data_IF_042567408628
#
_entry.id   IF_042567408628
#
_cell.length_a   1.000
_cell.length_b   1.000
_cell.length_c   1.000
_cell.angle_alpha   90.00
_cell.angle_beta   90.00
_cell.angle_gamma   90.00
#
_symmetry.space_group_name_H-M   'P 1'
#
loop_
_entity.id
_entity.type
_entity.pdbx_description
1 polymer ?
#
# COMPACT_ATOMS: atom_id res chain seq x y z
N UNK A 1 -12.82 -1.48 9.43
CA UNK A 1 -12.11 -0.65 8.58
C UNK A 1 -12.87 1.09 9.10
N UNK A 2 -11.70 1.92 9.41
CA UNK A 2 -11.81 3.52 10.14
C UNK A 2 -12.12 4.30 8.98
N UNK A 3 -12.73 5.54 9.17
CA UNK A 3 -12.91 6.12 8.18
C UNK A 3 -12.24 7.13 7.04
N UNK A 4 -10.80 7.08 7.71
CA UNK A 4 -9.92 7.90 6.70
C UNK A 4 -9.13 6.78 5.82
N UNK A 5 -9.13 5.53 6.18
CA UNK A 5 -9.12 4.53 5.27
C UNK A 5 -9.91 4.42 4.56
N UNK A 6 -11.44 4.51 4.74
CA UNK A 6 -12.75 3.97 3.39
C UNK A 6 -12.38 5.54 2.66
N UNK A 7 -11.95 6.45 3.22
CA UNK A 7 -11.81 7.36 2.43
C UNK A 7 -10.60 7.45 1.17
N UNK A 8 -9.64 7.47 1.53
CA UNK A 8 -8.16 7.11 0.84
C UNK A 8 -8.89 5.85 0.02
N UNK A 9 -9.69 5.13 0.51
CA UNK A 9 -9.52 3.52 -0.53
C UNK A 9 -10.51 3.80 -1.69
N UNK A 10 -11.75 4.57 -1.34
CA UNK A 10 -12.59 5.25 -2.40
C UNK A 10 -12.19 6.07 -3.57
N UNK A 11 -11.22 6.57 -3.06
CA UNK A 11 -10.46 7.47 -4.20
C UNK A 11 -9.57 6.81 -5.30
N UNK A 12 -9.47 5.32 -4.97
CA UNK A 12 -8.75 4.17 -5.72
C UNK A 12 -6.87 4.22 -5.48
N UNK A 13 -6.49 3.54 -6.65
CA UNK A 13 -5.00 3.37 -6.48
C UNK A 13 -4.45 5.31 -6.56
N UNK A 14 -3.39 5.26 -5.81
CA UNK A 14 -2.40 6.52 -6.12
C UNK A 14 -2.09 6.40 -7.44
N UNK A 15 -2.11 8.00 -7.86
CA UNK A 15 -2.07 8.19 -9.18
C UNK A 15 -0.46 7.87 -9.67
N UNK A 16 -0.55 8.66 -10.86
CA UNK A 16 1.04 8.31 -11.48
C UNK A 16 1.45 9.41 -11.16
N UNK A 17 3.23 9.42 -11.58
CA UNK A 17 3.81 10.62 -11.59
C UNK A 17 3.79 12.21 -11.94
N UNK A 18 2.85 11.77 -13.10
CA UNK A 18 2.32 12.63 -14.13
C UNK A 18 1.25 13.69 -13.71
N UNK A 19 0.74 13.26 -12.52
CA UNK A 19 -0.82 13.54 -11.63
C UNK A 19 -0.16 15.12 -11.35
N UNK A 20 -1.42 15.80 -10.92
CA UNK A 20 -1.70 17.23 -10.67
C UNK A 20 -1.15 17.18 -9.52
N UNK A 21 -0.07 18.29 -8.79
CA UNK A 21 0.51 18.89 -7.53
C UNK A 21 -1.01 18.50 -6.66
N UNK A 22 -1.95 19.26 -6.63
CA UNK A 22 -3.19 19.12 -5.84
C UNK A 22 -3.47 18.06 -5.98
N UNK A 23 -3.29 16.94 -6.88
CA UNK A 23 -3.71 15.77 -6.53
C UNK A 23 -3.26 14.88 -5.64
N UNK A 24 -1.85 15.02 -5.88
CA UNK A 24 -0.58 14.45 -5.41
C UNK A 24 -0.61 15.35 -3.42
N UNK A 25 -0.45 16.41 -3.55
CA UNK A 25 -1.14 17.09 -1.46
C UNK A 25 -1.87 16.09 -1.36
N UNK A 26 -2.87 16.26 -2.11
CA UNK A 26 -4.86 15.90 -1.61
C UNK A 26 -4.65 13.97 -0.99
N UNK A 27 -3.51 13.58 -2.11
CA UNK A 27 -3.13 12.28 -1.81
C UNK A 27 -2.46 11.93 -0.39
N UNK A 28 -1.27 12.67 -0.36
CA UNK A 28 -0.44 12.82 0.87
C UNK A 28 -1.26 12.70 1.87
N UNK A 29 -2.30 13.90 2.42
CA UNK A 29 -3.11 14.46 3.24
C UNK A 29 -3.96 13.26 3.35
N UNK A 30 -4.39 12.38 2.56
CA UNK A 30 -5.07 11.42 3.02
C UNK A 30 -4.27 10.36 4.01
N UNK A 31 -3.17 9.92 3.56
CA UNK A 31 -2.02 8.67 3.95
C UNK A 31 -1.64 9.62 5.26
N UNK A 32 -1.44 10.68 5.65
CA UNK A 32 -1.21 11.54 6.63
C UNK A 32 -2.39 11.62 7.96
N UNK A 33 -3.49 11.03 7.57
CA UNK A 33 -4.45 10.97 8.68
C UNK A 33 -4.54 9.45 8.93
N UNK A 34 -4.20 8.52 8.37
CA UNK A 34 -4.14 7.18 9.03
C UNK A 34 -3.49 7.02 9.49
N UNK A 35 -3.54 6.81 10.89
CA UNK A 35 -2.22 6.43 11.68
C UNK A 35 -2.57 5.07 12.10
N UNK A 36 -1.22 4.20 11.97
CA UNK A 36 -1.02 2.93 12.66
C UNK A 36 -0.90 2.97 14.21
N UNK A 37 -0.94 1.32 14.52
CA UNK A 37 -1.01 0.24 13.64
C UNK A 37 -2.28 -0.02 12.48
N UNK A 38 -2.48 -0.30 11.56
CA UNK A 38 -3.38 -0.65 10.45
C UNK A 38 -4.31 -2.50 10.79
N UNK A 39 -5.41 -2.23 10.59
CA UNK A 39 -6.25 -3.54 11.11
C UNK A 39 -5.22 -4.73 9.80
N UNK A 40 -5.61 -6.50 9.96
CA UNK A 40 -5.13 -7.00 8.70
C UNK A 40 -6.46 -6.41 7.70
N UNK A 41 -7.51 -6.03 7.79
CA UNK A 41 -9.00 -5.49 6.71
C UNK A 41 -8.56 -4.23 6.31
N UNK A 42 -7.57 -3.32 6.90
CA UNK A 42 -7.30 -2.04 6.20
C UNK A 42 -5.82 -2.26 5.53
N UNK A 43 -4.98 -2.94 5.83
CA UNK A 43 -3.53 -3.62 5.30
C UNK A 43 -3.78 -4.10 4.07
N UNK A 44 -4.87 -5.08 3.76
CA UNK A 44 -5.45 -5.86 2.65
C UNK A 44 -5.78 -4.60 1.47
N UNK A 45 -7.16 -3.88 1.93
CA UNK A 45 -7.22 -2.38 1.41
C UNK A 45 -6.89 -1.79 0.61
N UNK A 46 -5.58 -1.28 1.96
CA UNK A 46 -4.42 -0.25 0.89
C UNK A 46 -3.61 -1.08 -0.12
N UNK A 47 -3.60 -2.19 0.56
CA UNK A 47 -2.75 -2.84 -0.53
C UNK A 47 -3.23 -2.44 -1.97
N UNK A 48 -4.75 -2.65 -2.20
CA UNK A 48 -5.46 -2.52 -3.52
C UNK A 48 -4.92 -1.15 -4.25
N UNK A 49 -4.77 -0.15 -3.53
CA UNK A 49 -4.46 1.59 -3.97
C UNK A 49 -3.00 1.55 -4.05
N UNK A 50 -2.22 0.69 -4.50
CA UNK A 50 -0.73 1.01 -5.29
C UNK A 50 -1.09 1.53 -6.89
N UNK A 51 -0.31 2.30 -6.89
CA UNK A 51 -0.52 3.29 -8.67
C UNK A 51 0.53 2.31 -9.25
N UNK A 52 0.62 2.61 -10.38
CA UNK A 52 1.40 2.12 -11.72
C UNK A 52 3.24 2.54 -11.19
N UNK A 53 3.13 3.60 -10.53
CA UNK A 53 4.77 3.90 -10.03
C UNK A 53 4.53 4.09 -8.62
N UNK A 54 5.91 4.94 -8.29
CA UNK A 54 6.19 5.18 -7.10
C UNK A 54 5.63 6.48 -6.34
N UNK A 55 4.97 7.37 -7.29
CA UNK A 55 4.15 8.60 -6.98
C UNK A 55 5.12 9.51 -5.85
N UNK A 56 5.95 9.88 -6.39
CA UNK A 56 7.14 11.09 -6.13
C UNK A 56 7.83 10.33 -4.75
N UNK A 57 7.57 9.04 -4.45
CA UNK A 57 7.29 8.04 -3.17
C UNK A 57 6.18 8.32 -2.07
N UNK A 58 5.17 8.15 -2.56
CA UNK A 58 4.04 8.15 -1.33
C UNK A 58 3.41 7.08 -1.63
N UNK A 59 4.05 5.88 -2.60
CA UNK A 59 3.75 4.58 -2.84
C UNK A 59 4.26 3.60 -1.48
N UNK A 60 5.88 4.73 -1.05
CA UNK A 60 6.73 3.96 0.06
C UNK A 60 5.74 4.20 1.42
N UNK A 61 4.68 5.82 1.57
CA UNK A 61 4.74 5.83 2.49
C UNK A 61 3.25 5.03 2.99
N UNK A 62 2.51 4.59 1.53
CA UNK A 62 1.81 3.60 1.86
C UNK A 62 1.87 2.05 2.23
N UNK A 63 2.87 1.68 1.47
CA UNK A 63 3.84 0.72 1.88
C UNK A 63 4.00 0.35 3.52
N UNK A 64 4.70 1.58 4.23
CA UNK A 64 4.91 1.42 5.49
C UNK A 64 4.29 1.74 6.12
N UNK A 65 3.16 2.29 5.76
CA UNK A 65 1.40 2.39 6.61
C UNK A 65 1.21 0.98 7.12
N UNK A 66 0.96 0.08 5.59
CA UNK A 66 0.22 -1.25 5.71
C UNK A 66 1.36 -2.38 6.72
N UNK A 67 2.71 -2.21 6.80
CA UNK A 67 3.84 -2.91 6.78
C UNK A 67 3.51 -2.25 8.87
N UNK A 68 2.81 -1.75 9.46
CA UNK A 68 2.27 -1.68 10.55
C UNK A 68 1.22 -2.36 11.29
N UNK A 69 0.78 -2.82 10.44
CA UNK A 69 -0.26 -3.76 10.56
C UNK A 69 0.12 -5.12 10.61
N UNK A 70 -0.79 -6.21 10.63
CA UNK A 70 -0.50 -7.53 10.94
C UNK A 70 0.48 -8.33 9.42
N UNK A 71 1.39 -8.59 9.29
CA UNK A 71 2.37 -9.16 8.60
C UNK A 71 1.87 -10.50 8.33
N UNK A 72 1.76 -11.65 7.06
CA UNK A 72 2.04 -11.01 5.88
C UNK A 72 0.32 -10.25 5.38
N UNK A 73 0.34 -8.95 4.89
CA UNK A 73 -0.69 -9.05 3.89
C UNK A 73 -1.02 -9.73 2.78
N UNK A 74 0.40 -9.80 1.79
CA UNK A 74 0.10 -10.91 0.75
C UNK A 74 0.73 -12.40 1.49
N UNK A 75 0.01 -13.64 0.91
CA UNK A 75 0.34 -14.99 1.35
C UNK A 75 0.86 -16.13 0.31
N UNK A 76 0.59 -15.44 -1.08
CA UNK A 76 0.99 -16.09 -2.35
C UNK A 76 1.29 -15.23 -2.95
N UNK A 77 2.77 -15.58 -3.86
CA UNK A 77 3.94 -15.14 -4.17
C UNK A 77 2.76 -14.02 -5.57
N UNK A 78 2.73 -12.89 -6.27
CA UNK A 78 2.73 -12.15 -6.84
C UNK A 78 2.78 -12.62 -8.69
N UNK A 79 1.81 -12.53 -8.71
CA UNK A 79 2.47 -13.14 -10.43
C UNK A 79 3.40 -11.77 -11.03
N UNK A 80 4.43 -12.28 -12.25
CA UNK A 80 5.28 -11.32 -13.03
C UNK A 80 4.84 -10.31 -13.36
N UNK A 81 3.73 -9.72 -13.69
CA UNK A 81 3.05 -9.06 -14.07
C UNK A 81 2.28 -8.27 -13.67
N UNK A 82 2.10 -8.83 -11.67
CA UNK A 82 1.48 -8.03 -10.95
C UNK A 82 2.30 -6.39 -10.38
N UNK A 83 1.52 -5.92 -10.15
CA UNK A 83 1.81 -4.56 -9.50
C UNK A 83 3.53 -4.32 -8.42
N UNK A 84 4.48 -3.77 -8.97
CA UNK A 84 5.52 -4.52 -8.32
C UNK A 84 6.01 -3.89 -6.61
N UNK A 85 4.81 -3.08 -5.84
CA UNK A 85 4.85 -2.71 -4.23
C UNK A 85 3.82 -4.07 -4.03
N UNK A 86 3.37 -5.31 -4.61
CA UNK A 86 2.83 -6.52 -4.17
C UNK A 86 3.97 -7.12 -4.07
N UNK A 87 4.87 -7.80 -5.06
CA UNK A 87 5.75 -7.89 -5.11
C UNK A 87 6.91 -7.88 -3.77
N UNK A 88 7.20 -6.76 -3.80
CA UNK A 88 7.94 -5.91 -2.64
C UNK A 88 7.32 -5.98 -1.40
N UNK A 89 5.96 -6.02 -1.00
CA UNK A 89 5.68 -6.19 -0.02
C UNK A 89 5.60 -8.03 0.25
N UNK A 90 5.50 -8.89 -0.44
CA UNK A 90 5.30 -10.44 -0.29
C UNK A 90 6.80 -10.64 -0.49
N UNK A 91 8.17 -10.09 -0.93
CA UNK A 91 9.25 -10.36 -0.52
C UNK A 91 9.70 -10.32 0.39
N UNK A 92 9.36 -9.02 0.92
CA UNK A 92 9.75 -8.36 2.73
C UNK A 92 8.60 -9.37 3.52
N UNK A 93 7.98 -9.76 3.55
CA UNK A 93 7.48 -11.10 3.82
C UNK A 93 8.40 -12.43 4.13
N UNK A 94 8.56 -12.65 2.87
CA UNK A 94 9.15 -13.59 2.48
C UNK A 94 10.95 -13.84 3.42
N UNK A 95 11.45 -13.00 3.54
CA UNK A 95 13.08 -12.61 3.88
C UNK A 95 12.76 -12.24 5.40
N UNK A 96 11.69 -12.29 5.85
CA UNK A 96 10.87 -12.52 7.24
C UNK A 96 10.77 -13.97 7.68
N UNK A 97 10.82 -14.84 6.61
CA UNK A 97 10.30 -15.86 6.90
C UNK A 97 8.94 -16.39 7.68
N UNK A 98 7.81 -15.28 6.86
CA UNK A 98 6.41 -14.58 7.16
C UNK A 98 5.75 -15.80 6.21
N UNK A 99 5.82 -16.20 4.97
CA UNK A 99 5.48 -16.91 3.98
C UNK A 99 6.45 -17.77 3.45
N UNK A 100 6.31 -18.66 2.87
CA UNK A 100 7.37 -19.69 2.05
C UNK A 100 7.74 -19.12 1.22
N UNK A 101 9.17 -18.44 1.13
CA UNK A 101 9.86 -18.58 -0.33
C UNK A 101 9.98 -19.14 -1.20
N UNK A 102 9.74 -19.24 -2.57
CA UNK A 102 10.19 -20.86 -3.84
C UNK A 102 11.40 -20.42 -3.59
#
# INVERSE_FOLDING_TARGET
>A
MRAEVRVFVADGPLPDEGASGEEIDRRVEQLDAISGPVTAQEARALADCFGPDDCHGVAWTLLHLIETGPNPVLTVKPEPDANEWHDRLWTRAANAGLVEGD
#
